data_IF_463080022864
#
_entry.id   IF_463080022864
#
_cell.length_a   1.000
_cell.length_b   1.000
_cell.length_c   1.000
_cell.angle_alpha   90.00
_cell.angle_beta   90.00
_cell.angle_gamma   90.00
#
_symmetry.space_group_name_H-M   'P 1'
#
loop_
_entity.id
_entity.type
_entity.pdbx_description
1 polymer ?
#
# COMPACT_ATOMS: atom_id res chain seq x y z
N UNK A 1 -2.52 -42.02 -11.52
CA UNK A 1 -2.02 -40.32 -11.65
C UNK A 1 -1.95 -39.42 -10.44
N UNK A 2 -0.37 -39.30 -10.03
CA UNK A 2 -0.40 -37.87 -8.82
C UNK A 2 -1.03 -36.66 -8.89
N UNK A 3 -1.52 -36.40 -8.38
CA UNK A 3 -1.30 -34.65 -8.36
C UNK A 3 -0.26 -34.10 -7.54
N UNK A 4 0.45 -33.45 -9.10
CA UNK A 4 1.69 -32.68 -8.96
C UNK A 4 1.69 -31.49 -8.09
N UNK A 5 1.52 -32.13 -6.92
CA UNK A 5 1.51 -30.36 -5.51
C UNK A 5 2.51 -29.51 -6.28
N UNK A 6 1.96 -28.78 -6.76
CA UNK A 6 2.38 -27.13 -7.32
C UNK A 6 2.80 -26.21 -6.46
N UNK A 7 3.79 -26.19 -6.15
CA UNK A 7 3.80 -25.28 -4.63
C UNK A 7 4.17 -23.67 -5.23
N UNK A 8 2.89 -23.34 -5.23
CA UNK A 8 2.93 -22.10 -5.61
C UNK A 8 3.33 -21.13 -4.73
N UNK A 9 4.55 -21.13 -4.50
CA UNK A 9 5.77 -19.68 -3.83
C UNK A 9 4.89 -18.35 -4.23
N UNK A 10 4.56 -17.79 -3.51
CA UNK A 10 3.89 -16.64 -4.01
C UNK A 10 5.44 -15.73 -5.24
N UNK A 11 4.62 -15.49 -6.15
CA UNK A 11 5.35 -14.41 -7.27
C UNK A 11 6.62 -13.11 -6.42
N UNK A 12 6.10 -13.07 -4.89
CA UNK A 12 7.34 -12.31 -3.99
C UNK A 12 8.39 -13.00 -4.07
N UNK A 13 8.68 -14.40 -4.01
CA UNK A 13 10.05 -15.08 -3.62
C UNK A 13 10.35 -15.30 -4.39
N UNK A 14 10.23 -15.38 -5.65
CA UNK A 14 10.60 -15.04 -6.99
C UNK A 14 11.46 -14.39 -7.84
N UNK A 15 11.44 -12.98 -7.32
CA UNK A 15 12.34 -11.94 -7.53
C UNK A 15 13.29 -11.60 -6.60
N UNK A 16 12.94 -12.11 -5.26
CA UNK A 16 14.17 -11.81 -4.55
C UNK A 16 15.37 -13.14 -4.49
N UNK A 17 14.74 -14.39 -4.75
CA UNK A 17 15.65 -15.43 -5.22
C UNK A 17 16.11 -15.11 -6.48
N UNK A 18 15.87 -14.56 -7.68
CA UNK A 18 16.75 -14.38 -8.98
C UNK A 18 17.75 -13.21 -8.73
N UNK A 19 17.28 -12.18 -8.13
CA UNK A 19 18.38 -11.35 -7.31
C UNK A 19 19.38 -11.92 -6.71
N UNK A 20 19.30 -12.48 -5.33
CA UNK A 20 20.68 -13.43 -4.69
C UNK A 20 21.07 -14.55 -5.52
N UNK A 21 20.56 -15.18 -6.55
CA UNK A 21 21.17 -15.81 -7.78
C UNK A 21 22.20 -15.12 -8.38
N UNK A 22 22.07 -13.96 -8.55
CA UNK A 22 22.82 -13.37 -9.69
C UNK A 22 23.69 -12.64 -9.17
N UNK A 23 23.88 -12.19 -7.90
CA UNK A 23 24.54 -11.33 -7.20
C UNK A 23 25.54 -12.66 -6.17
N UNK A 24 25.18 -13.52 -5.78
CA UNK A 24 25.81 -14.89 -5.16
C UNK A 24 27.05 -14.20 -5.58
N UNK A 25 28.27 -14.48 -7.20
CA UNK A 25 29.61 -14.81 -7.09
C UNK A 25 30.14 -13.75 -6.73
N UNK A 26 29.75 -12.26 -6.66
CA UNK A 26 30.13 -11.31 -5.80
C UNK A 26 30.00 -10.93 -4.63
N UNK A 27 29.09 -11.02 -3.78
CA UNK A 27 28.08 -10.91 -2.35
C UNK A 27 29.06 -10.88 -1.18
N UNK A 28 29.25 -10.19 -0.45
CA UNK A 28 30.76 -10.14 0.76
C UNK A 28 29.11 -9.56 2.31
N UNK A 29 27.89 -9.87 1.54
CA UNK A 29 26.95 -9.53 3.32
C UNK A 29 25.42 -10.35 2.82
N UNK A 30 25.04 -10.22 3.88
CA UNK A 30 23.47 -10.59 4.16
C UNK A 30 22.73 -9.73 3.73
N UNK A 31 22.91 -8.23 3.24
CA UNK A 31 22.16 -7.54 3.20
C UNK A 31 21.18 -7.59 1.78
N UNK A 32 20.21 -7.56 1.69
CA UNK A 32 19.50 -8.05 0.36
C UNK A 32 20.38 -6.88 -0.72
N UNK A 33 20.46 -5.87 -0.32
CA UNK A 33 20.76 -5.37 -1.95
C UNK A 33 22.51 -4.87 -1.59
N UNK A 34 23.22 -5.20 -2.92
CA UNK A 34 24.90 -5.28 -2.93
C UNK A 34 25.10 -3.99 -3.08
N UNK A 35 26.06 -3.06 -3.54
CA UNK A 35 27.10 -2.56 -4.08
C UNK A 35 27.40 -3.35 -5.47
N UNK A 36 27.45 -2.27 -6.80
CA UNK A 36 27.87 -3.11 -8.00
C UNK A 36 29.03 -1.96 -8.33
N UNK A 37 29.34 -1.22 -7.76
CA UNK A 37 30.71 0.05 -8.01
C UNK A 37 32.41 -1.36 -7.65
N UNK A 38 32.78 -0.51 -8.76
CA UNK A 38 34.24 -1.46 -8.64
C UNK A 38 35.04 -1.84 -7.22
N UNK A 39 34.88 -0.53 -6.37
CA UNK A 39 35.63 0.04 -5.20
C UNK A 39 34.78 -0.69 -3.67
N UNK A 40 33.47 -1.34 -3.97
CA UNK A 40 32.53 -1.28 -2.66
C UNK A 40 32.06 -2.99 -3.50
N UNK A 41 32.06 -3.30 -4.50
CA UNK A 41 31.37 -4.96 -5.15
C UNK A 41 31.07 -5.29 -4.06
N UNK A 42 29.55 -5.76 -3.96
CA UNK A 42 29.13 -6.81 -3.27
C UNK A 42 29.23 -6.46 -1.40
N UNK A 43 29.35 -5.12 -1.45
CA UNK A 43 28.89 -4.52 0.21
C UNK A 43 27.73 -4.34 0.25
N UNK A 44 26.91 -3.84 1.55
CA UNK A 44 25.70 -3.26 1.36
C UNK A 44 25.39 -2.00 0.88
N UNK A 45 24.73 -1.56 0.42
CA UNK A 45 24.31 -0.38 -0.12
C UNK A 45 23.53 0.34 1.29
N UNK A 46 24.10 1.50 0.56
CA UNK A 46 23.18 2.67 2.57
C UNK A 46 21.68 2.91 1.49
N UNK A 47 20.99 3.57 2.53
CA UNK A 47 19.47 3.77 2.39
C UNK A 47 19.31 4.65 1.33
N UNK A 48 20.57 5.78 1.60
CA UNK A 48 20.45 7.64 0.35
C UNK A 48 20.89 6.50 -1.25
N UNK A 49 21.63 5.67 -1.11
CA UNK A 49 21.66 5.10 -2.48
C UNK A 49 20.69 4.53 -2.86
N UNK A 50 19.68 3.41 -2.06
CA UNK A 50 18.30 2.55 -1.98
C UNK A 50 17.42 3.55 -2.90
N UNK A 51 17.42 5.04 -1.79
CA UNK A 51 16.58 6.25 -2.40
C UNK A 51 16.62 6.64 -3.43
N UNK A 52 18.02 6.24 -4.17
CA UNK A 52 18.70 7.43 -5.55
C UNK A 52 18.49 6.04 -6.51
N UNK A 53 18.09 5.31 -6.51
CA UNK A 53 17.49 3.88 -7.62
C UNK A 53 16.17 4.32 -7.24
N UNK A 54 15.72 4.25 -6.52
CA UNK A 54 13.88 4.50 -6.19
C UNK A 54 13.22 5.43 -7.16
N UNK A 55 14.07 6.35 -6.54
CA UNK A 55 14.04 8.17 -7.38
C UNK A 55 13.68 8.17 -9.13
N UNK A 56 15.23 7.29 -9.33
CA UNK A 56 15.64 7.00 -10.93
C UNK A 56 14.75 6.21 -11.40
N UNK A 57 14.21 4.94 -10.85
CA UNK A 57 13.28 3.88 -11.31
C UNK A 57 12.05 4.89 -11.62
N UNK A 58 11.61 5.28 -10.37
CA UNK A 58 10.00 6.09 -10.99
C UNK A 58 10.32 6.73 -11.95
N UNK A 59 11.51 7.63 -12.35
CA UNK A 59 11.40 8.95 -12.97
C UNK A 59 11.42 8.17 -14.61
N UNK A 60 12.15 7.12 -14.70
CA UNK A 60 12.23 6.30 -15.63
C UNK A 60 11.22 5.65 -16.08
N UNK A 61 10.22 5.16 -15.19
CA UNK A 61 8.91 4.85 -15.74
C UNK A 61 7.59 5.46 -16.52
N UNK A 62 7.95 7.12 -15.54
CA UNK A 62 7.11 8.04 -16.38
C UNK A 62 7.66 8.43 -18.08
N UNK A 63 9.00 8.53 -18.21
CA UNK A 63 9.54 8.61 -19.19
C UNK A 63 9.38 7.49 -20.72
N UNK A 64 9.08 6.14 -20.08
CA UNK A 64 8.75 5.19 -20.52
C UNK A 64 7.19 5.17 -21.16
N UNK A 65 6.64 5.74 -20.63
CA UNK A 65 5.05 6.01 -20.30
C UNK A 65 4.92 7.05 -21.66
N UNK A 66 5.82 8.48 -21.68
CA UNK A 66 5.68 9.81 -22.30
C UNK A 66 4.90 10.48 -21.42
N UNK A 67 5.10 10.52 -20.12
CA UNK A 67 4.72 11.10 -19.08
C UNK A 67 5.43 12.23 -18.58
N UNK A 68 5.35 13.36 -17.92
CA UNK A 68 5.93 14.17 -17.59
C UNK A 68 6.21 13.37 -15.95
N UNK A 69 8.06 13.87 -15.55
CA UNK A 69 8.06 13.00 -14.25
C UNK A 69 7.76 13.91 -13.42
N UNK A 70 7.12 13.59 -12.34
CA UNK A 70 6.76 14.65 -11.05
C UNK A 70 8.07 15.39 -10.38
N UNK A 71 7.74 16.71 -10.35
CA UNK A 71 8.89 17.71 -9.49
C UNK A 71 8.85 17.02 -7.71
N UNK A 72 10.12 16.72 -7.12
CA UNK A 72 10.36 16.62 -5.93
C UNK A 72 9.89 14.95 -5.21
N UNK A 73 9.97 14.19 -6.33
CA UNK A 73 9.48 12.69 -6.03
C UNK A 73 11.16 11.91 -4.90
N UNK A 74 10.65 11.87 -4.10
CA UNK A 74 11.10 11.40 -2.50
C UNK A 74 10.87 9.83 -2.64
N UNK A 75 11.85 8.90 -1.94
CA UNK A 75 11.61 7.71 -1.56
C UNK A 75 10.61 7.48 -1.04
N UNK A 76 10.49 7.91 -0.17
CA UNK A 76 9.04 8.05 1.05
C UNK A 76 7.79 8.55 0.44
N UNK A 77 8.08 9.20 -0.54
CA UNK A 77 6.48 9.50 -1.74
C UNK A 77 6.21 7.95 -1.94
N UNK A 78 7.05 7.34 -2.18
CA UNK A 78 6.43 5.76 -2.57
C UNK A 78 5.79 5.13 -1.60
N UNK A 79 5.94 4.82 -0.32
CA UNK A 79 5.17 4.37 0.56
C UNK A 79 3.58 5.15 0.93
N UNK A 80 3.96 7.00 0.87
CA UNK A 80 2.82 7.22 0.78
C UNK A 80 1.72 7.29 -0.19
N UNK A 81 2.22 7.04 -1.61
CA UNK A 81 1.04 6.33 -2.72
C UNK A 81 0.74 4.65 -2.32
N UNK A 82 1.97 4.04 -1.95
CA UNK A 82 1.35 2.21 -1.70
C UNK A 82 0.19 2.48 -0.75
N UNK A 83 0.17 3.47 0.65
CA UNK A 83 -0.59 3.31 1.61
C UNK A 83 -1.86 4.02 1.09
N UNK A 84 -1.90 4.93 -0.06
CA UNK A 84 -3.07 5.55 -0.56
C UNK A 84 -3.84 4.79 -1.15
N UNK A 85 -3.29 3.60 -2.40
CA UNK A 85 -3.68 3.04 -2.87
C UNK A 85 -4.40 1.66 -2.29
N UNK A 86 -3.89 1.18 -1.01
CA UNK A 86 -3.94 0.05 -0.16
C UNK A 86 -5.86 0.34 0.64
N UNK A 87 -5.23 2.04 1.13
CA UNK A 87 -7.00 2.80 1.57
C UNK A 87 -7.69 2.65 0.63
N UNK A 88 -7.68 3.10 -0.97
CA UNK A 88 -8.62 3.28 -2.32
C UNK A 88 -9.16 1.92 -2.60
N UNK A 89 -8.31 0.79 -2.35
CA UNK A 89 -8.84 -0.89 -2.69
C UNK A 89 -9.94 -1.08 -1.07
N UNK A 90 -9.87 -0.08 -0.14
CA UNK A 90 -11.07 -0.12 0.62
C UNK A 90 -10.23 -1.21 1.69
N UNK A 91 -8.97 -1.50 1.77
CA UNK A 91 -7.69 -2.34 2.90
C UNK A 91 -8.22 -1.63 4.15
N UNK A 92 -8.45 -2.68 5.46
CA UNK A 92 -8.76 -2.10 6.68
C UNK A 92 -7.71 -1.76 7.38
N UNK A 93 -8.17 -0.26 8.18
CA UNK A 93 -6.52 0.36 8.21
C UNK A 93 -5.29 -0.27 9.11
N UNK A 94 -6.26 -1.28 10.56
CA UNK A 94 -5.34 -1.93 10.92
C UNK A 94 -4.05 -2.57 10.38
N UNK A 95 -4.15 -3.41 8.89
CA UNK A 95 -3.62 -3.55 7.78
C UNK A 95 -2.65 -2.88 7.50
N UNK A 96 -3.22 -2.15 6.91
CA UNK A 96 -2.11 -0.61 5.79
C UNK A 96 -1.13 -0.25 7.25
N UNK A 97 -1.64 0.29 8.54
CA UNK A 97 -0.91 0.49 9.53
C UNK A 97 0.63 -0.81 9.78
N UNK A 98 0.02 -1.90 10.16
CA UNK A 98 0.84 -3.02 10.17
C UNK A 98 1.75 -3.52 8.92
N UNK A 99 1.39 -3.02 7.44
CA UNK A 99 2.29 -3.13 6.72
C UNK A 99 3.36 -2.07 6.21
N UNK A 100 2.45 -1.05 6.95
CA UNK A 100 3.33 0.52 6.96
C UNK A 100 4.33 0.01 8.27
N UNK A 101 4.38 -0.59 9.02
CA UNK A 101 4.99 -0.26 10.56
C UNK A 101 4.26 0.92 10.93
N UNK A 102 3.33 0.97 11.40
CA UNK A 102 3.21 2.39 12.16
C UNK A 102 2.44 1.55 13.18
N UNK A 103 3.02 2.36 14.89
CA UNK A 103 1.91 2.13 15.85
C UNK A 103 0.72 2.41 15.94
N UNK A 104 0.68 3.29 15.06
CA UNK A 104 -0.75 4.04 15.02
C UNK A 104 -1.45 4.57 14.24
N UNK A 105 -2.62 4.85 13.80
CA UNK A 105 -3.42 5.49 12.94
C UNK A 105 -2.96 6.91 12.46
N UNK A 106 -2.59 7.41 13.15
CA UNK A 106 -2.30 8.81 13.54
C UNK A 106 -1.44 9.26 12.95
N UNK A 107 -0.61 8.67 12.21
CA UNK A 107 0.62 9.46 11.10
C UNK A 107 -0.25 9.58 9.62
N UNK A 108 -1.00 8.15 9.30
CA UNK A 108 -1.39 7.67 8.54
C UNK A 108 -2.69 9.04 7.86
N UNK A 109 -3.72 9.52 8.98
CA UNK A 109 -4.73 10.19 8.98
C UNK A 109 -4.26 11.38 8.72
N UNK A 110 -3.74 11.88 9.44
CA UNK A 110 -2.70 13.24 9.82
C UNK A 110 -1.98 13.42 7.96
N UNK A 111 -1.61 12.80 7.33
CA UNK A 111 -0.70 12.66 6.20
C UNK A 111 -1.80 12.85 5.12
N UNK A 112 -2.77 12.02 5.09
CA UNK A 112 -3.27 11.42 3.86
C UNK A 112 -4.49 11.98 3.88
N UNK A 113 -4.92 12.66 5.02
CA UNK A 113 -6.74 13.05 4.87
C UNK A 113 -7.72 12.90 4.47
N UNK A 114 -7.30 11.40 5.15
CA UNK A 114 -8.70 10.37 4.85
C UNK A 114 -9.24 10.64 5.49
N UNK A 115 -10.64 11.10 4.52
CA UNK A 115 -12.06 11.15 5.62
C UNK A 115 -12.40 10.41 6.24
N UNK A 116 -12.43 10.37 7.61
CA UNK A 116 -12.53 9.66 8.49
C UNK A 116 -13.54 8.82 8.38
N UNK A 117 -14.59 9.83 7.81
CA UNK A 117 -16.02 9.40 7.39
C UNK A 117 -16.01 7.76 6.62
N UNK A 118 -14.80 7.68 5.61
CA UNK A 118 -14.52 6.46 4.98
C UNK A 118 -14.13 5.45 5.29
N UNK A 119 -13.42 5.39 6.57
CA UNK A 119 -12.96 4.47 7.91
C UNK A 119 -14.14 3.22 7.49
N UNK A 120 -13.72 1.86 8.02
CA UNK A 120 -14.33 1.14 8.17
C UNK A 120 -15.23 1.50 10.05
N UNK A 121 -14.76 2.27 10.68
CA UNK A 121 -15.01 2.43 11.81
C UNK A 121 -16.26 3.17 11.90
N UNK A 122 -16.27 3.91 10.36
CA UNK A 122 -17.36 5.14 10.22
C UNK A 122 -18.72 4.47 9.47
N UNK A 123 -18.78 3.14 9.34
CA UNK A 123 -19.75 2.47 8.76
C UNK A 123 -20.84 2.09 9.53
N UNK A 124 -20.21 2.14 11.27
CA UNK A 124 -21.81 2.40 12.24
C UNK A 124 -22.47 3.85 11.93
N UNK A 125 -21.74 5.20 12.35
CA UNK A 125 -22.18 6.33 11.79
C UNK A 125 -23.17 6.28 10.77
N UNK A 126 -22.77 5.67 9.56
CA UNK A 126 -23.08 6.15 8.31
C UNK A 126 -24.19 5.21 8.32
N UNK A 127 -24.64 3.57 8.77
CA UNK A 127 -25.72 2.67 8.73
C UNK A 127 -26.92 3.83 9.66
N UNK A 128 -26.15 4.13 11.05
CA UNK A 128 -27.55 5.10 11.76
C UNK A 128 -28.04 6.10 11.19
N UNK A 129 -26.96 6.82 10.23
CA UNK A 129 -27.85 7.95 10.22
C UNK A 129 -28.29 7.38 8.35
N UNK A 130 -28.43 6.53 8.14
CA UNK A 130 -29.33 6.36 6.55
C UNK A 130 -30.58 5.35 7.55
N UNK A 131 -30.39 5.12 8.77
CA UNK A 131 -31.82 4.51 9.33
C UNK A 131 -32.63 5.56 9.66
N UNK A 132 -31.95 6.94 10.53
CA UNK A 132 -32.96 7.98 10.77
C UNK A 132 -33.25 8.44 9.42
N UNK A 133 -32.52 8.61 7.75
CA UNK A 133 -33.20 9.13 7.06
C UNK A 133 -34.29 8.30 6.61
N UNK A 134 -34.53 7.43 6.82
CA UNK A 134 -35.17 6.18 6.40
C UNK A 134 -36.52 6.14 7.05
N UNK A 135 -36.49 6.60 8.58
CA UNK A 135 -37.44 6.82 9.30
C UNK A 135 -38.33 7.82 9.54
N UNK A 136 -37.71 8.90 8.62
CA UNK A 136 -38.90 9.97 8.74
C UNK A 136 -39.74 9.79 7.60
N UNK A 137 -40.02 8.64 6.71
CA UNK A 137 -40.84 8.83 5.59
C UNK A 137 -41.79 7.87 6.34
N UNK A 138 -42.53 7.27 7.39
CA UNK A 138 -43.38 7.07 7.33
C UNK A 138 -44.60 7.99 8.19
N UNK A 139 -45.69 8.51 7.83
CA UNK A 139 -47.07 8.99 8.30
C UNK A 139 -47.79 8.51 8.55
N UNK A 140 -48.47 7.74 9.81
CA UNK A 140 -49.87 6.92 9.97
C UNK A 140 -50.73 8.06 9.48
N UNK A 141 -51.34 7.04 8.24
CA UNK A 141 -52.47 7.15 7.73
C UNK A 141 -53.41 6.61 9.18
N UNK A 142 -53.97 7.34 9.60
CA UNK A 142 -54.94 6.93 10.84
C UNK A 142 -56.22 6.58 9.59
N UNK A 143 -56.80 5.35 10.09
CA UNK A 143 -57.99 4.48 9.17
C UNK A 143 -59.14 4.80 10.27
N UNK A 144 -59.82 6.07 10.64
CA UNK A 144 -60.95 5.93 11.50
C UNK A 144 -61.96 4.84 10.46
N UNK A 145 -61.85 4.46 12.28
CA UNK A 145 -63.66 3.48 12.58
C UNK A 145 -64.67 4.31 12.79
N UNK A 146 -66.24 3.75 12.09
CA UNK A 146 -67.37 3.68 12.55
C UNK A 146 -68.39 4.75 11.97
N UNK A 147 -69.40 4.28 12.12
CA UNK A 147 -70.11 3.26 12.14
C UNK A 147 -71.38 3.32 10.85
#
# INVERSE_FOLDING_TARGET
>A
ISPIRASVAPPRCLLSSTYLSRTATFRKTEALFVSFQPSTQGQKVSSATIGRWLKATIAKAYEAQSLQVPRGITAHSTRSAATSAAWATQAPISDICRAATWASPSPFIRHYKIDVFASADASFGRRVLQRVHSDSGETPAQTETLP
#
